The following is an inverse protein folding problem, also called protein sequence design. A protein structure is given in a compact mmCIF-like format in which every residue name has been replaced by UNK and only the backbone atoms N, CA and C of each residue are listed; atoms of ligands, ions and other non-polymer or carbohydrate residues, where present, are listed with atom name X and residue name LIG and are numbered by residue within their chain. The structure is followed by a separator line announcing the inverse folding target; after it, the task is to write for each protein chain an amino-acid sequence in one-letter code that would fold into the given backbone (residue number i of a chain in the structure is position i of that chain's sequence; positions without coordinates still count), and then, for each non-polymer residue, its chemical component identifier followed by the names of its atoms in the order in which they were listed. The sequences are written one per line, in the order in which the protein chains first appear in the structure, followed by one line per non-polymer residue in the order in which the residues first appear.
data_IF_729314210621
#
_entry.id   IF_729314210621
#
_cell.length_a   1.000
_cell.length_b   1.000
_cell.length_c   1.000
_cell.angle_alpha   90.00
_cell.angle_beta   90.00
_cell.angle_gamma   90.00
#
_symmetry.space_group_name_H-M   'P 1'
#
loop_
_entity.id
_entity.type
_entity.pdbx_description
1 polymer ?
#
# COMPACT_ATOMS: atom_id res chain seq x y z
N UNK A 1 -6.15 7.17 -1.29
CA UNK A 1 -5.46 6.17 -1.54
C UNK A 1 -4.95 5.82 -3.00
N UNK A 2 -3.55 4.97 -2.95
CA UNK A 2 -3.12 4.66 -4.07
C UNK A 2 -2.98 3.29 -4.48
N UNK A 3 -3.16 2.72 -5.77
CA UNK A 3 -3.74 1.42 -6.23
C UNK A 3 -2.14 0.73 -7.20
N UNK A 4 -1.97 0.19 -6.13
CA UNK A 4 -0.45 -0.92 -7.22
C UNK A 4 -1.51 -2.09 -8.03
N UNK A 5 -1.82 -1.98 -9.03
CA UNK A 5 -2.23 -3.44 -9.55
C UNK A 5 -1.30 -4.63 -9.57
N UNK A 6 -0.99 -5.73 -9.62
CA UNK A 6 -0.61 -6.78 -9.30
C UNK A 6 0.27 -7.58 -8.34
N UNK A 7 0.35 -6.29 -7.02
CA UNK A 7 0.87 -6.30 -5.96
C UNK A 7 -0.22 -6.95 -4.87
N UNK A 8 0.80 -7.36 -4.07
CA UNK A 8 -0.34 -7.36 -2.73
C UNK A 8 -0.20 -6.57 -1.41
N UNK A 9 -1.28 -6.12 -1.31
CA UNK A 9 -0.59 -4.71 -0.06
C UNK A 9 -0.09 -5.23 0.75
N UNK A 10 0.08 -6.18 2.02
CA UNK A 10 0.64 -6.85 2.84
C UNK A 10 2.00 -6.73 2.47
N UNK A 11 2.65 -7.12 1.18
CA UNK A 11 3.95 -7.17 0.96
C UNK A 11 4.38 -5.61 0.74
N UNK A 12 3.94 -5.00 0.07
CA UNK A 12 3.85 -3.67 -0.29
C UNK A 12 4.12 -2.88 1.39
N UNK A 13 3.71 -2.87 2.33
CA UNK A 13 3.49 -1.99 3.68
C UNK A 13 4.76 -2.97 3.84
N UNK A 14 5.01 -4.27 3.80
CA UNK A 14 6.30 -4.77 4.99
C UNK A 14 7.42 -3.89 4.09
N UNK A 15 7.46 -4.13 2.46
CA UNK A 15 8.52 -3.64 1.95
C UNK A 15 9.08 -2.38 2.47
N UNK A 16 7.78 -0.91 2.49
CA UNK A 16 8.44 0.09 2.66
C UNK A 16 8.37 -0.13 4.60
N UNK A 17 7.87 -0.49 5.44
CA UNK A 17 8.39 -0.77 6.45
C UNK A 17 9.57 -0.50 7.26
N UNK A 18 10.00 -2.04 5.95
CA UNK A 18 11.89 -1.91 6.07
C UNK A 18 12.19 -1.10 5.20
N UNK A 19 11.81 -0.07 4.67
CA UNK A 19 12.52 0.82 4.50
C UNK A 19 12.49 2.40 4.81
N UNK A 20 11.39 2.07 5.96
CA UNK A 20 11.19 3.37 6.94
C UNK A 20 10.32 4.29 6.56
N UNK A 21 9.23 3.87 5.69
CA UNK A 21 7.79 4.52 5.65
C UNK A 21 6.94 3.76 5.88
N UNK A 22 6.06 4.32 7.17
CA UNK A 22 5.03 3.36 7.56
C UNK A 22 3.23 4.38 6.87
N UNK A 23 2.86 3.16 6.46
CA UNK A 23 1.28 3.12 5.52
C UNK A 23 0.41 2.38 6.43
N UNK A 24 -0.64 2.29 5.71
CA UNK A 24 -1.67 1.77 5.71
C UNK A 24 -2.34 1.12 4.47
N UNK A 25 -2.63 -0.49 4.55
CA UNK A 25 -3.16 -0.97 3.55
C UNK A 25 -4.68 -1.64 3.97
N UNK A 26 -5.57 -1.12 2.29
CA UNK A 26 -6.93 -1.79 2.72
C UNK A 26 -7.90 -0.18 3.73
N UNK A 27 -8.78 -0.82 4.02
CA UNK A 27 -9.51 -0.31 5.57
C UNK A 27 -8.90 -0.93 6.30
N UNK A 28 -8.30 0.59 7.07
CA UNK A 28 -7.63 1.14 8.14
C UNK A 28 -7.50 0.30 9.36
N UNK A 29 -8.81 -0.89 9.82
CA UNK A 29 -9.38 -1.78 10.51
C UNK A 29 -8.75 -3.15 10.46
N UNK A 30 -8.74 -3.70 9.15
CA UNK A 30 -8.71 -4.91 8.61
C UNK A 30 -7.11 -5.72 9.32
N UNK A 31 -7.36 -5.82 11.02
CA UNK A 31 -6.77 -6.69 11.55
C UNK A 31 -6.46 -7.84 11.29
N UNK A 32 -5.37 -9.05 10.40
CA UNK A 32 -4.83 -9.81 10.52
C UNK A 32 -5.62 -10.69 9.15
N UNK A 33 -6.38 -10.24 8.36
CA UNK A 33 -6.64 -10.59 7.01
C UNK A 33 -6.27 -10.24 5.49
N UNK A 34 -5.40 -10.69 4.84
CA UNK A 34 -5.57 -10.40 3.17
C UNK A 34 -6.57 -10.75 3.19
N UNK A 35 -7.37 -9.32 3.36
CA UNK A 35 -8.53 -9.04 2.26
C UNK A 35 -8.89 -8.07 1.55
N UNK A 36 -9.38 -7.57 0.27
CA UNK A 36 -9.64 -6.72 -0.55
C UNK A 36 -10.12 -5.55 0.35
N UNK A 37 -10.25 -4.33 0.58
CA UNK A 37 -10.88 -3.27 0.87
C UNK A 37 -12.09 -3.49 0.83
N UNK A 38 -13.15 -3.16 2.07
CA UNK A 38 -14.30 -3.31 2.04
C UNK A 38 -15.32 -2.10 1.44
N UNK A 39 -14.27 -1.28 1.91
CA UNK A 39 -14.48 0.26 1.20
C UNK A 39 -14.23 0.58 0.17
N UNK A 40 -13.39 -0.13 -0.58
CA UNK A 40 -13.01 0.12 -2.19
C UNK A 40 -14.03 -1.04 -3.03
N UNK A 41 -14.42 -1.82 -2.25
CA UNK A 41 -15.67 -2.66 -3.25
C UNK A 41 -16.71 -1.75 -2.83
N UNK A 42 -17.08 -1.64 -2.13
CA UNK A 42 -18.49 -0.67 -2.00
C UNK A 42 -18.83 0.52 -2.66
N UNK A 43 -17.10 1.67 -3.07
CA UNK A 43 -17.11 2.30 -3.72
C UNK A 43 -16.99 2.00 -5.51
N UNK A 44 -16.98 0.55 -5.48
CA UNK A 44 -17.08 0.12 -6.85
C UNK A 44 -15.76 -0.07 -7.66
N UNK A 45 -14.49 -0.07 -7.01
CA UNK A 45 -13.64 -0.56 -7.16
C UNK A 45 -13.65 -2.06 -7.46
N UNK A 46 -13.04 -3.01 -8.48
CA UNK A 46 -12.22 -4.39 -8.53
C UNK A 46 -11.56 -4.93 -7.55
N UNK A 47 -11.85 -6.10 -7.33
CA UNK A 47 -11.35 -6.78 -6.21
C UNK A 47 -9.46 -7.09 -6.41
N UNK A 48 -9.10 -6.61 -7.89
CA UNK A 48 -7.43 -6.38 -8.00
C UNK A 48 -7.32 -5.10 -7.28
N UNK A 49 -7.85 -4.40 -7.79
CA UNK A 49 -7.30 -3.45 -7.41
C UNK A 49 -7.56 -2.17 -5.93
N UNK A 50 -8.45 -2.80 -5.33
CA UNK A 50 -8.72 -3.05 -4.22
C UNK A 50 -7.59 -3.97 -3.19
N UNK A 51 -6.82 -5.06 -3.68
CA UNK A 51 -5.80 -5.81 -2.71
C UNK A 51 -4.57 -4.92 -2.70
N UNK A 52 -4.18 -4.55 -4.00
CA UNK A 52 -3.03 -3.61 -3.83
C UNK A 52 -3.20 -2.21 -3.77
N UNK A 53 -3.89 -2.11 -2.74
CA UNK A 53 -4.33 -0.18 -2.26
C UNK A 53 -3.60 -0.21 -0.86
N UNK A 54 -3.01 0.95 -1.09
CA UNK A 54 -2.72 1.38 -0.08
C UNK A 54 -2.50 3.31 -0.06
N UNK A 55 -2.57 3.66 1.96
CA UNK A 55 -2.95 4.55 1.59
C UNK A 55 -2.12 5.26 2.85
N UNK A 56 -1.58 6.47 2.24
CA UNK A 56 -0.36 7.34 3.06
C UNK A 56 -1.49 8.65 3.49
N UNK A 57 -0.92 9.09 4.98
CA UNK A 57 -1.75 10.08 5.59
C UNK A 57 -0.76 11.06 6.19
N UNK A 58 -1.00 12.16 5.82
CA UNK A 58 -0.07 13.28 6.32
C UNK A 58 -0.12 13.74 7.49
N UNK A 59 0.36 13.55 8.53
CA UNK A 59 0.28 15.02 9.46
C UNK A 59 1.11 16.09 9.70
N UNK A 60 0.81 17.01 10.66
CA UNK A 60 1.40 18.19 10.97
C UNK A 60 2.89 18.01 10.99
N UNK A 61 3.31 16.81 11.60
CA UNK A 61 4.86 16.70 11.45
C UNK A 61 5.00 16.20 10.22
N UNK A 62 4.30 15.79 9.31
CA UNK A 62 4.90 15.56 8.09
C UNK A 62 6.14 16.77 6.99
N UNK A 63 7.02 15.92 6.59
CA UNK A 63 7.62 17.24 6.19
C UNK A 63 7.97 16.93 4.52
N UNK A 64 8.54 17.70 3.42
CA UNK A 64 8.50 17.36 2.25
C UNK A 64 9.97 16.31 2.33
N UNK A 65 10.75 15.66 3.08
CA UNK A 65 11.57 15.23 3.11
C UNK A 65 11.45 13.69 3.04
N UNK A 66 10.33 13.63 3.49
CA UNK A 66 9.29 12.36 4.07
C UNK A 66 8.49 11.50 2.44
N UNK A 67 8.00 12.56 2.16
CA UNK A 67 7.02 12.40 0.63
C UNK A 67 8.75 11.97 -0.33
N UNK A 68 9.38 12.92 -0.23
CA UNK A 68 10.89 12.46 -0.87
C UNK A 68 11.25 11.29 -1.02
N UNK A 69 11.70 10.74 0.28
CA UNK A 69 12.05 9.65 0.71
C UNK A 69 11.02 8.25 0.35
N UNK A 70 9.84 8.43 0.45
CA UNK A 70 8.63 8.09 -0.45
C UNK A 70 9.23 7.41 -1.75
N UNK A 71 8.96 8.70 -2.49
CA UNK A 71 9.30 8.58 -3.68
C UNK A 71 10.43 8.09 -4.35
N UNK A 72 11.07 8.00 -3.91
CA UNK A 72 12.95 7.09 -3.75
C UNK A 72 12.27 5.60 -3.69
N UNK A 73 11.78 5.09 -2.26
CA UNK A 73 11.55 3.75 -2.08
C UNK A 73 10.79 3.25 -3.28
N UNK A 74 9.66 3.56 -3.23
CA UNK A 74 8.35 2.99 -3.38
C UNK A 74 8.37 2.37 -4.91
N UNK A 75 9.27 2.68 -6.17
CA UNK A 75 9.47 1.89 -7.16
C UNK A 75 9.97 0.56 -6.72
N UNK A 76 10.87 0.32 -5.92
CA UNK A 76 11.62 -0.58 -6.06
C UNK A 76 10.86 -1.62 -5.13
N UNK A 77 10.00 -1.26 -4.05
CA UNK A 77 8.94 -2.06 -3.37
C UNK A 77 7.71 -2.53 -3.93
N UNK A 78 7.46 -1.85 -5.14
CA UNK A 78 6.51 -2.18 -6.18
C UNK A 78 6.50 -3.30 -7.12
N UNK A 79 8.06 -2.85 -7.70
CA UNK A 79 8.80 -4.02 -8.49
C UNK A 79 8.45 -5.66 -7.56
N UNK A 80 9.30 -5.31 -6.01
CA UNK A 80 9.70 -6.55 -5.60
C UNK A 80 8.29 -7.05 -5.30
N UNK A 81 7.38 -6.45 -4.90
CA UNK A 81 5.92 -6.84 -4.41
C UNK A 81 5.26 -7.55 -5.63
N UNK A 82 4.93 -7.13 -6.91
CA UNK A 82 4.87 -7.63 -8.17
C UNK A 82 5.32 -9.08 -8.32
N UNK A 83 6.35 -9.12 -8.32
CA UNK A 83 6.78 -10.30 -8.71
C UNK A 83 7.15 -11.79 -7.42
N UNK A 84 6.12 -11.39 -6.14
CA UNK A 84 5.84 -12.13 -4.93
C UNK A 84 4.08 -12.62 -5.39
N UNK A 85 3.37 -11.46 -6.33
CA UNK A 85 2.13 -11.69 -6.11
C UNK A 85 1.58 -12.36 -7.42
N UNK A 86 3.11 -12.71 -8.27
CA UNK A 86 2.61 -13.59 -9.59
C UNK A 86 2.92 -14.89 -9.14
N UNK A 87 3.14 -15.45 -7.90
CA UNK A 87 2.72 -17.20 -7.69
C UNK A 87 1.37 -17.71 -7.21
#
# INVERSE_FOLDING_TARGET
HFSFPGCEGDALLMLLDAKGVECSTGSACSAGVAQPSHVLLAMGADAAAARGSLRFTLGHTSTRDDVDRLIEVLPAAVERARRAGLS
#
